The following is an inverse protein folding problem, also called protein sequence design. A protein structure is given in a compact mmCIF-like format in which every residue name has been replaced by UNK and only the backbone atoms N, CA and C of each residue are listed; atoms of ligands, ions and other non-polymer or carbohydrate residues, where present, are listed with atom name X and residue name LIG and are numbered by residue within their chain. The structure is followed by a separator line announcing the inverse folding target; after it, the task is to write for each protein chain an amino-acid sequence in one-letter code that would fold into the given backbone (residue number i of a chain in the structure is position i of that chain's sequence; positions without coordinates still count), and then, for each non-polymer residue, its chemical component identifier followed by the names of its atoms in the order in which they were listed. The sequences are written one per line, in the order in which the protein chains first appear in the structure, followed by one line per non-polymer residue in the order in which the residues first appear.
data_IF_267671937742
#
_entry.id   IF_267671937742
#
_cell.length_a   1.000
_cell.length_b   1.000
_cell.length_c   1.000
_cell.angle_alpha   90.00
_cell.angle_beta   90.00
_cell.angle_gamma   90.00
#
_symmetry.space_group_name_H-M   'P 1'
#
loop_
_entity.id
_entity.type
_entity.pdbx_description
1 polymer ?
#
# COMPACT_ATOMS: atom_id res chain seq x y z
N UNK A 1 51.62 -8.07 29.28
CA UNK A 1 49.87 -7.97 28.57
C UNK A 1 49.87 -7.15 29.76
N UNK A 2 49.23 -5.79 29.01
CA UNK A 2 48.51 -4.68 30.05
C UNK A 2 47.26 -4.96 30.38
N UNK A 3 46.70 -5.42 31.67
CA UNK A 3 45.31 -5.18 31.69
C UNK A 3 44.70 -3.78 31.44
N UNK A 4 43.28 -4.52 30.72
CA UNK A 4 42.68 -2.84 30.53
C UNK A 4 42.12 -2.57 31.66
N UNK A 5 41.85 -1.31 31.79
CA UNK A 5 41.27 -0.26 32.71
C UNK A 5 40.14 -0.44 32.63
N UNK A 6 39.28 -0.95 33.89
CA UNK A 6 38.41 -1.39 34.11
C UNK A 6 37.31 -0.54 33.64
N UNK A 7 37.69 1.08 33.40
CA UNK A 7 36.48 1.98 33.12
C UNK A 7 36.82 2.10 31.80
N UNK A 8 37.85 2.06 30.94
CA UNK A 8 37.34 2.17 29.47
C UNK A 8 36.74 0.44 29.29
N UNK A 9 36.96 -0.40 29.75
CA UNK A 9 36.18 -1.96 29.07
C UNK A 9 34.75 -1.42 29.35
N UNK A 10 34.32 -1.17 30.25
CA UNK A 10 32.89 -0.28 30.81
C UNK A 10 32.10 0.87 29.47
N UNK A 11 32.91 1.78 29.38
CA UNK A 11 32.50 2.41 28.71
C UNK A 11 32.48 2.06 26.74
N UNK A 12 33.52 1.22 26.55
CA UNK A 12 33.38 0.30 24.99
C UNK A 12 31.89 -0.15 25.48
N UNK A 13 31.96 -1.06 26.28
CA UNK A 13 30.39 -2.09 26.13
C UNK A 13 29.20 -0.57 26.46
N UNK A 14 28.96 0.22 26.99
CA UNK A 14 28.31 1.08 26.96
C UNK A 14 28.18 1.70 25.51
N UNK A 15 28.85 2.00 24.44
CA UNK A 15 28.62 2.33 23.14
C UNK A 15 28.68 1.23 21.83
N UNK A 16 29.24 0.21 22.30
CA UNK A 16 28.76 -0.71 21.26
C UNK A 16 27.31 -1.47 21.59
N UNK A 17 26.46 -0.98 22.55
CA UNK A 17 24.98 -1.62 22.86
C UNK A 17 23.77 -1.17 22.47
N UNK A 18 24.62 0.87 22.23
CA UNK A 18 23.99 1.41 21.56
C UNK A 18 23.95 0.95 20.00
N UNK A 19 24.58 0.00 19.83
CA UNK A 19 24.52 -0.03 17.68
C UNK A 19 23.90 -0.97 18.02
N UNK A 20 23.76 -2.31 18.92
CA UNK A 20 23.16 -3.35 18.90
C UNK A 20 21.78 -3.58 19.32
N UNK A 21 21.11 -2.24 19.30
CA UNK A 21 19.30 -1.92 19.30
C UNK A 21 18.93 -1.86 18.02
N UNK A 22 19.64 -1.74 16.73
CA UNK A 22 19.22 -1.18 15.67
C UNK A 22 18.79 -1.81 14.35
N UNK A 23 19.16 -3.34 14.52
CA UNK A 23 19.02 -4.13 13.41
C UNK A 23 17.57 -4.09 13.03
N UNK A 24 16.50 -3.83 13.36
CA UNK A 24 15.22 -4.57 13.14
C UNK A 24 14.31 -2.84 12.57
N UNK A 25 14.48 -2.24 13.53
CA UNK A 25 13.42 -0.99 12.99
C UNK A 25 14.35 0.18 13.04
N UNK A 26 15.59 0.20 11.46
CA UNK A 26 15.56 1.61 10.78
C UNK A 26 15.50 1.46 9.94
N UNK A 27 16.39 2.38 8.64
CA UNK A 27 15.63 2.61 7.20
C UNK A 27 15.29 1.42 6.43
N UNK A 28 15.58 0.32 7.08
CA UNK A 28 15.57 -1.24 6.04
C UNK A 28 14.47 -1.86 6.89
N UNK A 29 13.87 -1.35 7.65
CA UNK A 29 12.75 -1.94 8.40
C UNK A 29 11.90 -3.22 7.57
N UNK A 30 11.80 -4.00 7.59
CA UNK A 30 11.20 -5.08 7.05
C UNK A 30 9.16 -4.74 6.92
N UNK A 31 8.92 -3.99 8.30
CA UNK A 31 7.77 -3.25 7.70
C UNK A 31 7.49 -2.16 6.98
N UNK A 32 8.49 -1.37 6.62
CA UNK A 32 8.60 -0.52 5.93
C UNK A 32 8.31 -1.20 4.20
N UNK A 33 8.83 -1.98 3.71
CA UNK A 33 8.50 -2.85 2.60
C UNK A 33 6.65 -3.02 2.64
N UNK A 34 6.34 -2.18 1.48
CA UNK A 34 4.98 -2.32 1.23
C UNK A 34 5.04 -3.47 0.85
N UNK A 35 4.16 -5.33 1.56
CA UNK A 35 3.79 -5.88 1.16
C UNK A 35 1.85 -6.56 0.79
N UNK A 36 1.86 -6.14 -0.37
CA UNK A 36 0.40 -6.58 -0.39
C UNK A 36 -0.01 -7.52 -0.44
N UNK A 37 -0.41 -7.91 0.57
CA UNK A 37 -0.96 -8.87 1.60
C UNK A 37 -2.50 -9.08 1.04
N UNK A 38 -3.32 -8.28 0.19
CA UNK A 38 -4.67 -8.57 -0.40
C UNK A 38 -4.62 -9.60 -1.92
N UNK A 39 -5.45 -10.05 -2.04
CA UNK A 39 -5.95 -10.84 -3.16
C UNK A 39 -5.58 -10.12 -4.14
N UNK A 40 -6.32 -8.55 -4.48
CA UNK A 40 -6.25 -7.71 -5.03
C UNK A 40 -5.21 -7.06 -5.51
N UNK A 41 -4.89 -6.93 -7.09
CA UNK A 41 -3.66 -6.06 -7.57
C UNK A 41 -3.63 -4.50 -7.11
N UNK A 42 -2.80 -3.96 -6.82
CA UNK A 42 -2.31 -2.35 -6.39
C UNK A 42 -1.46 -1.97 -7.69
N UNK A 43 -1.65 -0.23 -7.70
CA UNK A 43 -1.32 0.01 -9.19
C UNK A 43 -1.28 1.82 -8.83
N UNK A 44 -0.16 2.42 -8.90
CA UNK A 44 0.42 3.69 -8.86
C UNK A 44 0.04 3.97 -10.41
N UNK A 45 -1.22 5.32 -10.44
CA UNK A 45 -1.58 6.22 -11.48
C UNK A 45 -0.52 7.57 -10.78
N UNK A 46 0.56 7.71 -10.97
CA UNK A 46 1.15 9.10 -10.68
C UNK A 46 0.27 9.40 -9.21
N UNK A 47 -0.76 10.66 -9.36
CA UNK A 47 -1.01 10.57 -7.99
C UNK A 47 -2.21 9.67 -7.10
N UNK A 48 -3.20 9.50 -8.36
CA UNK A 48 -3.95 8.07 -7.98
C UNK A 48 -3.63 6.91 -7.61
N UNK A 49 -3.78 6.88 -6.51
CA UNK A 49 -3.30 5.09 -6.06
C UNK A 49 -4.77 4.43 -6.09
N UNK A 50 -4.35 3.58 -7.09
CA UNK A 50 -5.30 2.12 -6.96
C UNK A 50 -4.94 0.71 -6.34
N UNK A 51 -6.24 0.37 -5.31
CA UNK A 51 -5.96 -0.33 -4.35
C UNK A 51 -7.01 -1.57 -4.36
N UNK A 52 -6.27 -2.39 -3.95
CA UNK A 52 -6.99 -4.17 -3.56
C UNK A 52 -7.84 -4.04 -5.01
N UNK A 53 -7.78 -3.69 -6.32
CA UNK A 53 -8.66 -4.49 -7.16
C UNK A 53 -8.44 -5.85 -7.30
N UNK A 54 -9.88 -6.19 -7.62
CA UNK A 54 -10.11 -7.69 -7.80
C UNK A 54 -11.32 -7.80 -8.66
N UNK A 55 -11.53 -8.72 -9.43
CA UNK A 55 -12.32 -8.96 -10.05
C UNK A 55 -12.98 -10.57 -9.94
N UNK A 56 -14.13 -10.21 -9.33
CA UNK A 56 -15.28 -11.38 -8.41
C UNK A 56 -15.86 -12.17 -9.42
N UNK A 57 -15.74 -13.15 -9.85
CA UNK A 57 -16.81 -13.95 -10.76
C UNK A 57 -18.54 -14.12 -9.97
N UNK A 58 -19.14 -13.64 -11.06
CA UNK A 58 -20.91 -14.00 -10.24
C UNK A 58 -20.99 -15.33 -11.34
N UNK A 59 -22.34 -15.84 -10.27
CA UNK A 59 -22.73 -17.46 -11.32
C UNK A 59 -23.18 -16.78 -12.01
N UNK A 60 -23.94 -15.73 -12.94
CA UNK A 60 -24.26 -15.88 -14.34
C UNK A 60 -23.46 -15.30 -15.02
N UNK A 61 -22.09 -15.55 -14.95
CA UNK A 61 -21.13 -15.46 -15.66
C UNK A 61 -20.18 -14.42 -16.09
N UNK A 62 -20.97 -13.33 -15.40
CA UNK A 62 -20.71 -11.70 -15.00
C UNK A 62 -18.90 -11.75 -14.43
N UNK A 63 -18.87 -10.09 -14.32
CA UNK A 63 -17.75 -10.30 -13.42
C UNK A 63 -17.83 -9.08 -12.59
N UNK A 64 -17.41 -8.81 -11.28
CA UNK A 64 -17.73 -7.04 -10.72
C UNK A 64 -16.31 -7.18 -10.22
N UNK A 65 -15.55 -5.85 -10.87
CA UNK A 65 -14.76 -4.76 -10.10
C UNK A 65 -15.16 -5.12 -8.38
N UNK A 66 -13.95 -4.99 -7.26
CA UNK A 66 -14.12 -4.51 -6.61
C UNK A 66 -12.58 -3.66 -6.53
N UNK A 67 -12.55 -2.27 -6.35
CA UNK A 67 -11.35 -1.97 -5.67
C UNK A 67 -11.66 -0.75 -5.31
N UNK A 68 -10.20 0.22 -4.81
CA UNK A 68 -10.25 1.48 -3.83
C UNK A 68 -9.51 2.70 -4.63
N UNK A 69 -9.74 3.45 -5.60
CA UNK A 69 -9.21 4.75 -5.83
C UNK A 69 -9.05 5.95 -4.82
N UNK A 70 -7.53 6.28 -4.71
CA UNK A 70 -7.55 7.68 -3.75
C UNK A 70 -6.76 8.57 -4.31
N UNK A 71 -7.03 9.45 -4.63
CA UNK A 71 -6.35 10.30 -5.01
C UNK A 71 -5.64 11.47 -3.93
N UNK A 72 -4.26 11.19 -4.24
CA UNK A 72 -3.38 12.31 -3.05
C UNK A 72 -2.93 13.44 -3.94
N UNK A 73 -3.24 14.02 -4.70
CA UNK A 73 -2.89 15.52 -5.64
C UNK A 73 -4.33 16.22 -5.22
N UNK A 74 -3.94 17.45 -5.76
CA UNK A 74 -4.67 19.10 -4.67
C UNK A 74 -5.79 18.64 -5.75
N UNK A 75 -5.40 18.41 -7.08
CA UNK A 75 -7.04 18.86 -8.31
C UNK A 75 -7.84 17.45 -8.18
N UNK A 76 -9.17 17.02 -8.47
CA UNK A 76 -9.87 16.33 -8.56
C UNK A 76 -9.90 15.62 -9.95
N UNK A 77 -9.48 13.89 -9.95
CA UNK A 77 -9.50 12.92 -11.00
C UNK A 77 -11.12 12.75 -11.27
N UNK A 78 -11.21 12.50 -12.65
CA UNK A 78 -12.48 11.32 -12.97
C UNK A 78 -11.55 10.19 -13.88
N UNK A 79 -12.29 9.23 -13.33
CA UNK A 79 -12.25 7.87 -14.14
C UNK A 79 -13.38 7.60 -15.22
N UNK A 80 -12.85 7.78 -16.19
CA UNK A 80 -13.11 7.90 -17.53
C UNK A 80 -13.83 6.58 -17.90
N UNK A 81 -13.31 5.14 -17.83
CA UNK A 81 -13.14 3.67 -18.08
C UNK A 81 -12.57 3.21 -17.72
N UNK A 82 -13.20 1.81 -17.22
CA UNK A 82 -12.17 0.80 -17.13
C UNK A 82 -12.25 -0.39 -18.07
N UNK A 83 -11.51 -0.95 -18.60
CA UNK A 83 -11.35 -2.07 -19.46
C UNK A 83 -10.78 -3.11 -19.51
N UNK A 84 -11.15 -4.22 -19.09
CA UNK A 84 -10.72 -5.49 -19.00
C UNK A 84 -10.69 -6.46 -19.89
N UNK A 85 -9.28 -6.36 -20.43
CA UNK A 85 -9.24 -7.71 -21.56
C UNK A 85 -9.61 -6.90 -23.35
N UNK A 86 -10.24 -5.82 -23.25
CA UNK A 86 -10.69 -4.87 -24.61
C UNK A 86 -11.85 -5.10 -23.83
N UNK A 87 -12.61 -5.43 -22.92
CA UNK A 87 -14.22 -5.11 -23.20
C UNK A 87 -14.39 -4.04 -22.00
N UNK A 88 -15.32 -3.32 -22.36
CA UNK A 88 -15.55 -1.92 -21.38
C UNK A 88 -15.97 -2.44 -19.76
N UNK A 89 -16.55 -2.01 -18.87
CA UNK A 89 -16.88 -2.16 -17.59
C UNK A 89 -17.94 -1.12 -17.20
N UNK A 90 -18.90 -1.42 -17.22
CA UNK A 90 -20.22 -0.51 -16.70
C UNK A 90 -19.81 0.03 -15.27
N UNK A 91 -19.92 1.37 -15.05
CA UNK A 91 -19.45 2.00 -13.58
C UNK A 91 -20.61 2.55 -13.60
N UNK A 92 -20.66 2.40 -12.29
CA UNK A 92 -21.88 2.78 -11.48
C UNK A 92 -21.44 3.20 -10.06
N UNK A 93 -22.30 4.84 -9.95
CA UNK A 93 -22.21 5.73 -8.82
C UNK A 93 -20.98 6.65 -9.37
N UNK A 94 -20.61 7.13 -7.94
CA UNK A 94 -19.46 8.28 -8.31
C UNK A 94 -17.66 7.81 -8.74
N UNK A 95 -17.38 8.26 -10.03
CA UNK A 95 -16.44 8.78 -10.68
C UNK A 95 -15.29 9.46 -10.22
N UNK A 96 -15.81 10.63 -9.80
CA UNK A 96 -15.20 11.43 -9.52
C UNK A 96 -13.84 11.20 -7.97
N UNK A 97 -12.87 11.28 -7.66
CA UNK A 97 -11.82 10.68 -7.34
C UNK A 97 -11.16 12.27 -6.85
N UNK A 98 -12.05 13.03 -5.24
CA UNK A 98 -11.52 13.78 -4.82
C UNK A 98 -10.38 13.89 -4.02
N UNK A 99 -9.44 14.87 -3.81
CA UNK A 99 -8.41 14.77 -3.14
C UNK A 99 -8.86 14.13 -1.86
N UNK A 100 -7.57 13.58 -1.27
CA UNK A 100 -7.95 12.57 0.19
C UNK A 100 -9.18 11.64 0.32
N UNK A 101 -10.09 11.50 -1.05
CA UNK A 101 -11.55 11.14 -1.05
C UNK A 101 -11.52 9.35 -1.34
N UNK A 102 -11.65 8.22 -1.05
CA UNK A 102 -11.33 7.33 -1.87
C UNK A 102 -12.78 7.18 -2.44
N UNK A 103 -12.65 6.51 -3.66
CA UNK A 103 -13.71 6.23 -4.64
C UNK A 103 -14.18 4.62 -4.56
N UNK A 104 -14.58 3.85 -4.01
CA UNK A 104 -14.75 2.66 -3.62
C UNK A 104 -15.89 1.97 -4.94
N UNK A 105 -15.35 1.03 -5.85
CA UNK A 105 -16.09 -0.03 -6.51
C UNK A 105 -16.72 -1.06 -5.80
N UNK A 106 -17.51 -1.34 -6.07
CA UNK A 106 -17.96 -2.80 -5.21
C UNK A 106 -19.27 -3.00 -5.93
N UNK A 107 -19.85 -4.30 -6.26
CA UNK A 107 -21.10 -4.76 -6.77
C UNK A 107 -21.95 -4.59 -5.40
N UNK A 108 -23.20 -4.82 -5.86
CA UNK A 108 -24.36 -4.56 -5.16
C UNK A 108 -24.42 -5.01 -3.25
N UNK A 109 -24.31 -4.41 -2.28
CA UNK A 109 -24.13 -4.98 -1.08
C UNK A 109 -25.55 -5.56 -1.11
N UNK A 110 -25.94 -6.53 -1.25
CA UNK A 110 -26.79 -7.06 -0.70
C UNK A 110 -27.62 -7.69 0.72
#
# INVERSE_FOLDING_TARGET
MKKPNLLIALASAAIASLFLTSCGAGFDAPTRHIKQVTDGVEADLGLVKVRNVVIVAQPDGSGVLVGTFVNNGEDAEIVKSISINGTLATISGSIIVSKNSPVIFAGDSS
#
